data_IF_360849935122
#
_entry.id   IF_360849935122
#
_cell.length_a   1.000
_cell.length_b   1.000
_cell.length_c   1.000
_cell.angle_alpha   90.00
_cell.angle_beta   90.00
_cell.angle_gamma   90.00
#
_symmetry.space_group_name_H-M   'P 1'
#
loop_
_entity.id
_entity.type
_entity.pdbx_description
1 polymer ?
#
# COMPACT_ATOMS: atom_id res chain seq x y z
N UNK A 1 -7.94 -21.04 -3.47
CA UNK A 1 -7.23 -19.43 -2.70
C UNK A 1 -7.76 -20.56 -1.17
N UNK A 2 -6.35 -19.76 -0.36
CA UNK A 2 -6.73 -20.26 1.16
C UNK A 2 -7.07 -19.08 2.52
N UNK A 3 -7.56 -19.81 3.17
CA UNK A 3 -7.93 -18.95 4.49
C UNK A 3 -7.96 -17.45 4.42
N UNK A 4 -6.58 -16.94 3.94
CA UNK A 4 -5.92 -15.68 4.05
C UNK A 4 -6.28 -14.49 2.43
N UNK A 5 -6.88 -15.10 1.35
CA UNK A 5 -6.44 -14.67 0.35
C UNK A 5 -7.83 -14.77 -0.21
N UNK A 6 -8.72 -13.46 -0.61
CA UNK A 6 -9.85 -13.41 -1.30
C UNK A 6 -10.06 -13.22 -3.07
N UNK A 7 -8.82 -12.57 -3.31
CA UNK A 7 -8.69 -12.27 -4.60
C UNK A 7 -6.87 -12.85 -5.10
N UNK A 8 -6.66 -12.93 -6.37
CA UNK A 8 -5.59 -12.82 -6.93
C UNK A 8 -5.25 -11.85 -8.36
N UNK A 9 -4.79 -11.03 -8.71
CA UNK A 9 -5.11 -10.92 -9.50
C UNK A 9 -3.36 -9.89 -9.83
N UNK A 10 -2.54 -10.18 -10.84
CA UNK A 10 -1.48 -10.12 -11.75
C UNK A 10 -1.70 -9.38 -13.17
N UNK A 11 -0.34 -8.87 -13.76
CA UNK A 11 -0.54 -8.18 -14.97
C UNK A 11 -0.64 -8.66 -16.00
N UNK A 12 -0.33 -10.36 -16.32
CA UNK A 12 -0.82 -11.05 -17.02
C UNK A 12 -2.41 -11.07 -17.56
N UNK A 13 -3.43 -10.57 -16.62
CA UNK A 13 -4.79 -9.95 -16.67
C UNK A 13 -4.94 -8.79 -16.90
N UNK A 14 -4.26 -7.47 -16.41
CA UNK A 14 -4.62 -6.45 -16.54
C UNK A 14 -3.66 -5.56 -17.14
N UNK A 15 -3.15 -4.02 -17.13
CA UNK A 15 -2.38 -3.50 -17.45
C UNK A 15 -1.33 -3.54 -15.90
N UNK A 16 0.09 -3.65 -16.00
CA UNK A 16 0.80 -3.39 -15.54
C UNK A 16 0.58 -1.88 -14.86
N UNK A 17 1.15 -2.07 -13.23
CA UNK A 17 1.27 -0.79 -12.61
C UNK A 17 2.70 0.34 -13.02
N UNK A 18 1.57 1.36 -13.09
CA UNK A 18 0.96 2.13 -11.78
C UNK A 18 -0.91 2.13 -12.45
N UNK A 19 -1.43 1.38 -13.23
CA UNK A 19 -2.83 1.07 -13.88
C UNK A 19 -3.57 1.02 -12.65
N UNK A 20 -4.35 1.38 -12.13
CA UNK A 20 -5.54 0.79 -10.78
C UNK A 20 -6.03 -0.58 -11.55
N UNK A 21 -6.16 -1.15 -12.62
CA UNK A 21 -6.93 -2.00 -12.83
C UNK A 21 -6.91 -3.21 -11.72
N UNK A 22 -5.75 -3.68 -11.97
CA UNK A 22 -5.54 -5.15 -10.25
C UNK A 22 -5.98 -4.68 -9.30
N UNK A 23 -5.21 -3.59 -8.63
CA UNK A 23 -6.11 -3.09 -7.52
C UNK A 23 -7.63 -2.82 -7.71
N UNK A 24 -8.37 -1.97 -8.00
CA UNK A 24 -9.72 -2.21 -8.48
C UNK A 24 -10.86 -2.88 -8.68
N UNK A 25 -9.72 -4.30 -9.20
CA UNK A 25 -10.69 -5.95 -9.29
C UNK A 25 -10.49 -6.49 -7.90
N UNK A 26 -9.77 -6.30 -7.20
CA UNK A 26 -8.86 -7.35 -6.19
C UNK A 26 -9.82 -6.53 -5.43
N UNK A 27 -10.29 -4.94 -5.19
CA UNK A 27 -11.07 -4.22 -4.24
C UNK A 27 -12.20 -4.53 -4.84
N UNK A 28 -13.13 -4.96 -5.81
CA UNK A 28 -14.32 -5.45 -6.28
C UNK A 28 -14.54 -6.85 -5.70
N UNK A 29 -13.68 -7.47 -6.02
CA UNK A 29 -13.66 -9.03 -5.58
C UNK A 29 -13.91 -9.28 -4.02
N UNK A 30 -12.88 -8.26 -3.22
CA UNK A 30 -13.47 -8.29 -1.97
C UNK A 30 -14.70 -7.52 -1.23
N UNK A 31 -15.69 -7.52 -2.07
CA UNK A 31 -16.40 -6.35 -1.47
C UNK A 31 -16.23 -5.29 -0.77
N UNK A 32 -14.56 -4.67 -0.86
CA UNK A 32 -14.71 -3.08 -0.58
C UNK A 32 -14.67 -2.27 -1.33
N UNK A 33 -14.39 -0.73 -0.51
CA UNK A 33 -14.64 0.40 -1.28
C UNK A 33 -12.81 1.19 -0.74
N UNK A 34 -12.71 1.70 -2.04
CA UNK A 34 -11.05 2.48 -2.16
C UNK A 34 -10.75 3.06 -1.35
N UNK A 35 -11.44 3.54 -0.66
CA UNK A 35 -11.07 4.35 0.65
C UNK A 35 -11.11 3.72 1.96
N UNK A 36 -11.22 2.60 1.84
CA UNK A 36 -11.04 1.26 2.69
C UNK A 36 -10.13 0.49 2.41
N UNK A 37 -9.18 0.69 1.71
CA UNK A 37 -8.24 -0.27 1.03
C UNK A 37 -7.03 0.44 1.52
N UNK A 38 -5.89 -0.16 1.57
CA UNK A 38 -4.30 -0.07 2.08
C UNK A 38 -4.02 -1.01 1.28
N UNK A 39 -3.50 -0.38 0.13
CA UNK A 39 -2.53 -1.10 -0.42
C UNK A 39 -0.56 -0.98 -0.29
N UNK A 40 -0.14 -2.35 -0.10
CA UNK A 40 0.96 -2.23 0.67
C UNK A 40 2.13 -2.73 -0.31
N UNK A 41 3.06 -2.00 -0.39
CA UNK A 41 4.11 -1.91 -1.86
C UNK A 41 5.35 -1.49 -1.60
N UNK A 42 6.35 -1.91 -2.25
CA UNK A 42 7.91 -1.18 -1.68
C UNK A 42 8.23 -0.56 -3.35
N UNK A 43 7.94 -0.42 -4.27
CA UNK A 43 8.06 0.59 -5.37
C UNK A 43 6.86 1.40 -5.57
N UNK A 44 7.70 2.63 -6.09
CA UNK A 44 7.03 3.92 -6.34
C UNK A 44 5.69 3.36 -7.12
N UNK A 45 5.72 2.53 -8.43
CA UNK A 45 4.46 1.95 -8.95
C UNK A 45 3.27 1.42 -7.61
N UNK A 46 3.64 0.84 -7.05
CA UNK A 46 2.24 0.55 -5.62
C UNK A 46 1.80 1.54 -5.28
N UNK A 47 2.80 2.63 -4.99
CA UNK A 47 2.34 3.96 -4.19
C UNK A 47 1.56 4.71 -5.53
N UNK A 48 1.67 4.95 -6.35
CA UNK A 48 1.18 5.38 -7.83
C UNK A 48 -0.13 4.61 -7.82
N UNK A 49 -0.14 3.10 -7.60
CA UNK A 49 -1.37 2.25 -8.66
C UNK A 49 -2.19 2.37 -6.90
N UNK A 50 -1.95 2.81 -5.91
CA UNK A 50 -2.96 3.13 -4.93
C UNK A 50 -3.38 4.39 -4.96
N UNK A 51 -2.75 5.28 -5.11
CA UNK A 51 -3.13 6.51 -5.83
C UNK A 51 -4.06 6.87 -6.48
N UNK A 52 -4.13 5.96 -7.96
CA UNK A 52 -5.03 6.06 -9.04
C UNK A 52 -6.35 5.43 -8.84
N UNK A 53 -6.36 4.24 -8.05
CA UNK A 53 -7.14 3.83 -7.53
C UNK A 53 -7.57 3.91 -6.70
N UNK A 54 -7.59 5.07 -5.52
CA UNK A 54 -7.97 5.98 -4.56
C UNK A 54 -8.29 5.24 -3.72
N UNK A 55 -7.20 4.39 -2.93
CA UNK A 55 -6.51 3.43 -2.28
C UNK A 55 -5.88 4.28 -1.06
N UNK A 56 -5.31 3.66 -0.02
CA UNK A 56 -4.11 4.58 0.85
C UNK A 56 -3.02 3.58 0.29
N UNK A 57 -1.76 3.88 -0.11
CA UNK A 57 -0.60 3.79 -0.03
C UNK A 57 0.04 3.18 1.26
N UNK A 58 0.61 2.20 1.80
CA UNK A 58 1.28 1.92 2.61
C UNK A 58 2.71 1.19 2.13
N UNK A 59 3.48 2.68 2.19
CA UNK A 59 5.38 2.08 1.48
C UNK A 59 6.13 0.98 2.79
N UNK A 60 6.77 0.29 2.15
CA UNK A 60 7.49 -0.66 2.98
C UNK A 60 9.32 -0.36 2.44
N UNK A 61 10.36 -0.44 3.51
CA UNK A 61 11.64 0.34 3.05
C UNK A 61 12.54 -1.13 2.56
N UNK A 62 12.21 -1.90 3.02
CA UNK A 62 12.68 -3.27 2.99
C UNK A 62 12.72 -3.71 1.68
N UNK A 63 12.54 -3.15 0.67
CA UNK A 63 12.34 -3.80 -0.52
C UNK A 63 13.63 -2.97 -1.75
N UNK A 64 12.37 -2.89 -2.95
CA UNK A 64 13.12 -2.37 -3.91
C UNK A 64 13.31 -1.07 -4.54
N UNK A 65 12.55 -0.17 -4.05
CA UNK A 65 12.48 1.22 -3.85
C UNK A 65 13.41 1.91 -3.02
N UNK A 66 13.81 3.19 -2.99
CA UNK A 66 14.53 3.40 -1.90
C UNK A 66 13.19 4.71 -1.05
N UNK A 67 12.88 4.76 -0.02
CA UNK A 67 12.26 5.56 1.10
C UNK A 67 11.79 6.48 0.27
N UNK A 68 12.41 7.74 -0.06
CA UNK A 68 12.17 8.79 -0.74
C UNK A 68 11.53 8.65 -2.09
N UNK A 69 11.61 7.88 -2.57
CA UNK A 69 10.92 7.99 -3.87
C UNK A 69 9.10 7.27 -3.58
N UNK A 70 9.11 6.40 -2.21
CA UNK A 70 7.85 5.98 -1.95
C UNK A 70 7.42 7.30 -1.60
N UNK A 71 7.76 8.25 -1.06
CA UNK A 71 7.21 9.18 -0.67
C UNK A 71 7.10 9.97 -1.50
N UNK A 72 7.77 10.56 -2.40
CA UNK A 72 7.45 11.27 -3.21
C UNK A 72 6.40 10.75 -4.57
N UNK A 73 5.93 9.22 -4.68
CA UNK A 73 4.73 8.79 -5.19
C UNK A 73 3.45 8.38 -4.37
N UNK A 74 3.27 9.02 -3.32
CA UNK A 74 2.58 9.43 -2.67
C UNK A 74 2.23 8.38 -1.36
N UNK A 75 3.28 7.43 -0.96
CA UNK A 75 3.46 6.63 0.42
C UNK A 75 2.51 7.37 1.32
N UNK A 76 1.35 7.48 2.21
CA UNK A 76 0.98 8.11 3.32
C UNK A 76 1.43 7.67 4.63
N UNK A 77 2.03 6.61 4.38
CA UNK A 77 3.22 6.31 5.80
C UNK A 77 4.17 5.19 5.14
N UNK A 78 5.51 5.05 5.29
CA UNK A 78 6.56 3.99 5.11
C UNK A 78 7.02 3.35 6.60
N UNK A 79 6.60 1.89 6.69
CA UNK A 79 7.10 1.34 7.43
C UNK A 79 8.40 0.80 7.51
N UNK A 80 9.44 0.25 8.54
CA UNK A 80 10.90 0.33 7.84
C UNK A 80 10.79 -1.88 8.36
N UNK A 81 10.06 -2.06 9.47
CA UNK A 81 9.84 -3.61 9.50
C UNK A 81 8.46 -4.08 9.02
N UNK A 82 8.66 -5.47 9.11
CA UNK A 82 7.46 -6.12 8.82
C UNK A 82 6.47 -5.94 10.18
N UNK A 83 7.32 -6.00 11.40
CA UNK A 83 5.89 -5.94 12.45
C UNK A 83 5.58 -5.04 12.65
N UNK A 84 6.02 -3.73 12.25
CA UNK A 84 4.97 -2.52 12.08
C UNK A 84 3.80 -2.69 11.41
N UNK A 85 3.52 -3.11 10.58
CA UNK A 85 1.82 -3.49 9.82
C UNK A 85 0.92 -3.32 10.59
N UNK A 86 0.84 -4.75 11.68
CA UNK A 86 -0.34 -4.30 12.59
C UNK A 86 -0.88 -2.93 13.33
N UNK A 87 0.30 -2.26 13.86
CA UNK A 87 -0.05 -1.09 14.64
C UNK A 87 -0.61 -0.05 13.48
N UNK A 88 0.21 0.01 12.40
CA UNK A 88 0.29 1.29 11.21
C UNK A 88 -1.05 0.92 10.89
N UNK A 89 -1.02 0.05 10.19
CA UNK A 89 -2.77 -0.38 9.81
C UNK A 89 -3.96 0.09 10.44
N UNK A 90 -3.90 -0.60 11.75
CA UNK A 90 -4.69 -0.14 13.22
C UNK A 90 -5.03 1.69 13.00
N UNK A 91 -3.88 1.78 13.22
CA UNK A 91 -3.62 3.70 13.13
C UNK A 91 -4.57 4.63 12.31
N UNK A 92 -4.33 3.72 11.26
CA UNK A 92 -4.80 4.56 9.73
C UNK A 92 -6.55 4.26 10.04
N UNK A 93 -6.96 2.70 10.19
CA UNK A 93 -8.08 2.76 10.44
C UNK A 93 -9.18 3.54 11.18
N UNK A 94 -8.42 4.02 12.92
CA UNK A 94 -8.30 4.45 13.52
C UNK A 94 -8.88 5.92 13.43
N UNK A 95 -8.30 6.38 12.27
CA UNK A 95 -8.05 8.19 12.28
C UNK A 95 -7.18 8.71 13.06
N UNK A 96 -6.30 7.95 13.18
CA UNK A 96 -5.35 8.20 14.64
C UNK A 96 -3.79 8.55 13.37
N UNK A 97 -2.85 10.16 13.31
CA UNK A 97 -1.60 10.37 12.70
C UNK A 97 -1.27 9.29 13.46
N UNK A 98 -0.22 8.45 12.20
CA UNK A 98 0.47 7.43 12.38
C UNK A 98 1.73 7.63 13.16
N UNK A 99 2.36 7.75 13.87
CA UNK A 99 4.02 7.97 15.00
C UNK A 99 4.65 7.56 14.11
N UNK A 100 5.16 8.72 13.11
CA UNK A 100 6.38 8.94 12.76
C UNK A 100 7.75 8.38 13.23
N UNK A 101 8.15 7.33 13.30
CA UNK A 101 9.61 7.03 13.54
C UNK A 101 10.47 7.98 12.81
N UNK A 102 10.64 9.00 13.86
CA UNK A 102 11.04 10.01 13.65
C UNK A 102 13.19 9.59 13.40
N UNK A 103 13.01 9.36 12.02
CA UNK A 103 14.70 9.46 11.59
C UNK A 103 15.39 10.54 12.46
N UNK A 104 16.14 10.17 12.98
CA UNK A 104 17.28 10.87 13.09
C UNK A 104 18.67 10.80 12.68
N UNK A 105 18.85 11.16 11.27
CA UNK A 105 19.99 10.85 10.70
C UNK A 105 21.00 11.88 11.34
N UNK A 106 21.87 11.82 12.27
CA UNK A 106 23.37 11.98 12.77
C UNK A 106 23.74 13.41 11.59
#
# INVERSE_FOLDING_TARGET
>A
MSDHFISLQTADLHPSKPHPAMLEAAIREAGAKAEQTILIGDTSYDMLMAKNAGAIGLGVSWGYHAPEDLEAAGAHIIADEAGQLPSVITGLYAGVPAIMSKRTVP
#
